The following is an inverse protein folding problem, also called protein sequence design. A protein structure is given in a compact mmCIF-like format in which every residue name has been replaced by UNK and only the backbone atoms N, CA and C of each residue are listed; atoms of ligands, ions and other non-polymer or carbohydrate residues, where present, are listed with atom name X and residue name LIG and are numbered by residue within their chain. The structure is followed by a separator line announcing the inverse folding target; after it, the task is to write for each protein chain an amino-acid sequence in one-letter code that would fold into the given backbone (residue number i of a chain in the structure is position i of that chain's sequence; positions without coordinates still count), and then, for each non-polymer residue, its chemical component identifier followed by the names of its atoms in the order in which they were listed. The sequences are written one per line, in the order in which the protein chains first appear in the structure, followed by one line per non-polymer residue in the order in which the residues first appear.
data_IF_552460356724
#
_entry.id   IF_552460356724
#
_cell.length_a   1.000
_cell.length_b   1.000
_cell.length_c   1.000
_cell.angle_alpha   90.00
_cell.angle_beta   90.00
_cell.angle_gamma   90.00
#
_symmetry.space_group_name_H-M   'P 1'
#
loop_
_entity.id
_entity.type
_entity.pdbx_description
1 polymer ?
#
# COMPACT_ATOMS: atom_id res chain seq x y z
N UNK A 1 -31.93 3.71 -4.53
CA UNK A 1 -31.18 3.70 -3.63
C UNK A 1 -29.67 3.14 -4.35
N UNK A 2 -28.57 3.82 -4.48
CA UNK A 2 -27.35 3.64 -5.18
C UNK A 2 -26.35 2.68 -4.83
N UNK A 3 -26.25 1.70 -5.66
CA UNK A 3 -25.92 0.42 -5.53
C UNK A 3 -24.02 1.03 -5.96
N UNK A 4 -23.28 0.48 -5.32
CA UNK A 4 -22.10 0.62 -5.05
C UNK A 4 -21.17 -0.23 -5.46
N UNK A 5 -20.17 -0.16 -6.07
CA UNK A 5 -19.23 -1.41 -6.61
C UNK A 5 -18.70 -2.58 -5.47
N UNK A 6 -17.82 -2.64 -6.08
CA UNK A 6 -17.02 -3.77 -4.92
C UNK A 6 -15.74 -3.52 -5.10
N UNK A 7 -15.49 -3.21 -3.88
CA UNK A 7 -13.64 -2.89 -3.77
C UNK A 7 -12.35 -3.69 -4.11
N UNK A 8 -11.42 -3.15 -4.77
CA UNK A 8 -10.31 -3.85 -5.12
C UNK A 8 -9.12 -3.73 -4.67
N UNK A 9 -8.59 -4.87 -4.07
CA UNK A 9 -7.17 -5.06 -3.57
C UNK A 9 -6.18 -5.16 -4.35
N UNK A 10 -5.14 -4.33 -3.91
CA UNK A 10 -3.85 -4.57 -4.74
C UNK A 10 -2.66 -4.34 -3.91
N UNK A 11 -1.84 -5.12 -4.02
CA UNK A 11 -0.40 -4.92 -3.05
C UNK A 11 0.77 -3.85 -3.96
N UNK A 12 1.16 -3.16 -3.26
CA UNK A 12 2.54 -2.38 -3.88
C UNK A 12 3.83 -2.70 -3.00
N UNK A 13 4.71 -2.71 -3.59
CA UNK A 13 5.88 -3.01 -2.80
C UNK A 13 7.29 -2.26 -2.88
N UNK A 14 7.38 -1.55 -2.09
CA UNK A 14 8.13 -0.65 -2.21
C UNK A 14 9.53 -0.37 -1.48
N UNK A 15 11.10 0.06 -2.02
CA UNK A 15 12.23 0.25 -1.63
C UNK A 15 12.21 1.29 -0.51
N UNK A 16 13.20 1.09 0.22
CA UNK A 16 13.13 1.90 1.49
C UNK A 16 13.51 3.33 0.82
N UNK A 17 14.26 3.63 -0.08
CA UNK A 17 14.23 4.60 -0.59
C UNK A 17 13.24 5.96 -1.30
N UNK A 18 12.34 4.79 -1.31
CA UNK A 18 11.27 5.11 -2.06
C UNK A 18 10.49 5.46 -1.03
N UNK A 19 10.38 4.98 0.36
CA UNK A 19 9.64 4.96 1.67
C UNK A 19 10.08 6.58 1.82
N UNK A 20 11.47 6.91 2.29
CA UNK A 20 11.89 7.92 2.74
C UNK A 20 11.92 9.29 2.04
N UNK A 21 11.20 9.47 0.20
CA UNK A 21 11.61 10.08 -0.33
C UNK A 21 9.76 10.30 -0.56
N UNK A 22 9.20 9.18 -0.45
CA UNK A 22 7.82 9.39 -0.80
C UNK A 22 8.16 8.91 -2.56
N UNK A 23 6.78 8.81 -3.20
CA UNK A 23 6.64 8.03 -5.02
C UNK A 23 5.21 8.29 -5.35
N UNK A 24 5.42 8.43 -6.27
CA UNK A 24 4.17 8.35 -7.30
C UNK A 24 4.18 7.32 -7.81
N UNK A 25 3.20 6.05 -7.93
CA UNK A 25 3.52 5.10 -8.34
C UNK A 25 2.23 4.62 -9.64
N UNK A 26 2.46 4.34 -10.66
CA UNK A 26 1.53 4.17 -12.08
C UNK A 26 1.13 2.48 -11.62
N UNK A 27 0.43 1.84 -11.39
CA UNK A 27 -0.31 0.81 -11.69
C UNK A 27 -1.15 0.73 -12.84
N UNK A 28 -1.10 -0.46 -13.42
CA UNK A 28 -2.32 -1.13 -14.13
C UNK A 28 -3.09 -2.46 -13.31
N UNK A 29 -4.21 -1.47 -13.37
CA UNK A 29 -5.42 -2.37 -12.89
C UNK A 29 -6.65 -2.83 -13.60
N UNK A 30 -7.20 -3.89 -13.09
CA UNK A 30 -7.76 -4.51 -14.39
C UNK A 30 -9.11 -4.18 -13.24
N UNK A 31 -10.28 -3.86 -13.41
CA UNK A 31 -10.91 -2.96 -13.15
C UNK A 31 -12.48 -3.95 -14.11
N UNK A 32 -13.90 -4.06 -13.20
CA UNK A 32 -14.82 -4.01 -13.95
C UNK A 32 -15.61 -3.12 -14.37
N UNK A 33 -15.94 -2.18 -15.55
CA UNK A 33 -16.23 -1.28 -15.80
C UNK A 33 -17.90 -1.31 -16.35
N UNK A 34 -19.09 -0.13 -16.74
CA UNK A 34 -20.00 -0.63 -17.39
C UNK A 34 -19.43 -0.89 -18.93
N UNK A 35 -19.87 -1.18 -19.60
CA UNK A 35 -20.21 -1.60 -20.98
C UNK A 35 -20.89 -0.46 -21.95
N UNK A 36 -19.90 0.04 -22.64
CA UNK A 36 -20.52 1.11 -23.45
C UNK A 36 -21.74 0.46 -24.33
N UNK A 37 -22.86 0.84 -24.38
CA UNK A 37 -24.23 0.82 -25.36
C UNK A 37 -25.04 -0.21 -24.36
N UNK A 38 -24.62 -0.64 -22.95
CA UNK A 38 -25.83 -1.27 -22.27
C UNK A 38 -26.97 -0.22 -22.03
N UNK A 39 -28.35 -0.61 -22.38
CA UNK A 39 -29.46 0.08 -22.56
C UNK A 39 -29.96 -0.52 -20.87
N UNK A 40 -30.28 0.39 -19.94
CA UNK A 40 -31.79 -0.21 -19.34
C UNK A 40 -32.80 0.24 -19.14
N UNK A 41 -33.92 -0.59 -18.65
CA UNK A 41 -35.31 -0.40 -18.23
C UNK A 41 -35.50 -0.33 -16.93
N UNK A 42 -36.75 0.04 -16.39
CA UNK A 42 -37.03 -0.46 -14.83
C UNK A 42 -37.45 -1.80 -14.57
N UNK A 43 -37.00 -1.93 -13.19
CA UNK A 43 -37.49 -3.39 -12.95
C UNK A 43 -38.96 -3.14 -12.55
N UNK A 44 -39.71 -4.40 -13.37
CA UNK A 44 -41.08 -4.22 -13.38
C UNK A 44 -41.54 -5.07 -12.27
N UNK A 45 -40.88 -5.65 -11.02
CA UNK A 45 -40.85 -6.31 -9.98
C UNK A 45 -40.77 -5.44 -8.42
N UNK A 46 -40.28 -4.38 -8.69
CA UNK A 46 -39.97 -3.28 -7.71
C UNK A 46 -40.24 -1.95 -8.11
N UNK A 47 -40.86 -1.84 -9.42
CA UNK A 47 -41.36 -0.72 -10.03
C UNK A 47 -40.07 0.50 -10.01
N UNK A 48 -38.69 0.30 -10.40
CA UNK A 48 -37.52 1.42 -10.31
C UNK A 48 -37.45 1.61 -8.01
N UNK A 49 -38.62 0.63 -7.69
CA UNK A 49 -37.94 1.42 -6.03
C UNK A 49 -36.36 0.43 -5.26
N UNK A 50 -35.98 -0.68 -6.16
CA UNK A 50 -34.97 -1.25 -5.85
C UNK A 50 -35.22 -2.49 -4.44
N UNK A 51 -36.59 -2.24 -3.79
CA UNK A 51 -37.16 -2.99 -2.60
C UNK A 51 -38.35 -3.52 -3.11
N UNK A 52 -38.28 -4.37 -2.10
CA UNK A 52 -40.20 -5.04 -2.03
C UNK A 52 -40.19 -5.15 -0.65
N UNK A 53 -41.49 -4.74 0.04
CA UNK A 53 -41.94 -5.09 0.83
C UNK A 53 -42.38 -6.05 1.09
N UNK A 54 -42.13 -6.95 2.24
CA UNK A 54 -42.20 -8.30 2.62
C UNK A 54 -43.36 -8.30 3.73
N UNK A 55 -44.61 -8.34 4.00
CA UNK A 55 -45.55 -8.41 5.07
C UNK A 55 -45.48 -10.13 5.70
N UNK A 56 -44.57 -10.18 6.90
CA UNK A 56 -44.31 -11.28 7.92
C UNK A 56 -45.50 -11.70 8.67
N UNK A 57 -46.34 -12.15 9.36
CA UNK A 57 -47.18 -12.34 10.40
C UNK A 57 -46.09 -12.68 11.42
N UNK A 58 -45.88 -11.57 12.35
CA UNK A 58 -45.80 -12.54 13.90
C UNK A 58 -46.66 -12.74 14.84
N UNK A 59 -46.12 -13.37 15.80
CA UNK A 59 -47.36 -13.31 17.40
C UNK A 59 -47.53 -12.09 18.11
N UNK A 60 -47.16 -10.93 17.30
CA UNK A 60 -47.07 -9.60 17.16
C UNK A 60 -47.96 -8.59 16.15
N UNK A 61 -48.55 -9.36 15.48
CA UNK A 61 -48.95 -8.53 14.42
C UNK A 61 -48.46 -8.37 13.12
N UNK A 62 -49.08 -7.81 11.85
CA UNK A 62 -48.42 -7.84 10.62
C UNK A 62 -46.78 -6.88 10.89
N UNK A 63 -46.03 -7.33 10.37
CA UNK A 63 -44.83 -6.79 10.51
C UNK A 63 -44.53 -6.42 8.69
N UNK A 64 -44.23 -5.57 8.40
CA UNK A 64 -44.03 -4.82 6.95
C UNK A 64 -42.45 -4.71 6.96
N UNK A 65 -41.55 -5.06 6.11
CA UNK A 65 -40.17 -5.56 6.31
C UNK A 65 -39.98 -4.86 4.83
N UNK A 66 -38.95 -4.17 4.67
CA UNK A 66 -38.52 -3.70 3.33
C UNK A 66 -37.24 -4.43 2.84
N UNK A 67 -37.23 -5.26 1.62
CA UNK A 67 -36.24 -6.45 1.83
C UNK A 67 -35.97 -5.87 0.33
N UNK A 68 -34.30 -6.10 -0.38
CA UNK A 68 -33.88 -5.91 -1.20
C UNK A 68 -34.21 -6.77 -2.33
N UNK A 69 -34.34 -6.05 -3.76
CA UNK A 69 -35.45 -6.83 -4.87
C UNK A 69 -34.44 -7.74 -5.24
N UNK A 70 -35.23 -9.12 -5.72
CA UNK A 70 -34.16 -10.19 -6.27
C UNK A 70 -34.05 -10.14 -7.28
N UNK A 71 -34.82 -9.78 -8.29
CA UNK A 71 -35.09 -9.06 -9.51
C UNK A 71 -33.35 -8.40 -10.06
N UNK A 72 -33.54 -7.14 -9.13
CA UNK A 72 -32.70 -6.01 -9.57
C UNK A 72 -31.36 -5.95 -8.86
N UNK A 73 -31.48 -6.66 -7.77
CA UNK A 73 -30.46 -6.78 -6.63
C UNK A 73 -30.51 -5.02 -6.23
N UNK A 74 -31.16 -4.21 -5.72
CA UNK A 74 -31.41 -3.17 -5.54
C UNK A 74 -31.14 -1.74 -5.99
N UNK A 75 -30.80 -2.25 -7.87
CA UNK A 75 -30.63 -1.32 -8.64
C UNK A 75 -32.16 -0.30 -8.79
N UNK A 76 -32.75 -1.22 -8.94
CA UNK A 76 -34.05 -0.70 -9.45
C UNK A 76 -34.71 -0.72 -11.22
N UNK A 77 -33.66 -1.00 -12.03
CA UNK A 77 -32.93 -1.23 -13.03
C UNK A 77 -32.77 -2.66 -13.46
N UNK A 78 -33.36 -3.53 -14.67
CA UNK A 78 -32.76 -4.52 -15.47
C UNK A 78 -32.24 -3.83 -16.66
N UNK A 79 -31.08 -4.90 -16.80
CA UNK A 79 -30.26 -4.66 -18.59
C UNK A 79 -31.81 -5.26 -19.61
N UNK A 80 -31.66 -4.09 -20.53
CA UNK A 80 -32.82 -4.35 -21.20
C UNK A 80 -31.65 -5.12 -22.66
N UNK A 81 -30.71 -4.22 -23.38
CA UNK A 81 -30.11 -4.85 -24.03
C UNK A 81 -28.15 -4.52 -24.04
N UNK A 82 -27.26 -5.59 -23.70
CA UNK A 82 -25.88 -5.32 -23.75
C UNK A 82 -24.84 -6.03 -24.77
N UNK A 83 -24.03 -5.08 -25.26
CA UNK A 83 -23.38 -5.34 -26.55
C UNK A 83 -22.74 -7.26 -25.83
N UNK A 84 -21.87 -7.56 -26.84
CA UNK A 84 -21.06 -8.60 -27.04
C UNK A 84 -20.10 -8.52 -26.60
N UNK A 85 -19.92 -8.92 -25.43
CA UNK A 85 -18.50 -9.14 -24.25
C UNK A 85 -19.13 -8.66 -22.86
N UNK A 86 -20.24 -8.13 -22.68
CA UNK A 86 -20.36 -7.81 -21.28
C UNK A 86 -20.92 -9.07 -20.96
N UNK A 87 -20.81 -8.88 -19.47
CA UNK A 87 -21.20 -10.18 -18.56
C UNK A 87 -22.43 -10.20 -18.52
N UNK A 88 -23.18 -10.66 -17.15
CA UNK A 88 -24.92 -10.54 -17.03
C UNK A 88 -25.69 -9.45 -16.56
N UNK A 89 -24.03 -8.56 -16.17
CA UNK A 89 -24.92 -7.29 -15.41
C UNK A 89 -24.20 -6.15 -16.01
N UNK A 90 -23.98 -6.19 -17.04
CA UNK A 90 -23.78 -5.57 -18.50
C UNK A 90 -22.37 -4.89 -18.24
N UNK A 91 -21.28 -5.39 -17.24
CA UNK A 91 -20.27 -5.10 -16.89
C UNK A 91 -18.75 -5.27 -17.95
N UNK A 92 -17.79 -4.80 -18.48
CA UNK A 92 -16.52 -5.34 -18.79
C UNK A 92 -15.52 -5.50 -18.53
N UNK A 93 -14.42 -6.04 -18.19
CA UNK A 93 -12.81 -5.98 -17.73
C UNK A 93 -12.07 -5.44 -18.37
N UNK A 94 -11.65 -4.19 -17.84
CA UNK A 94 -10.98 -2.71 -18.83
C UNK A 94 -9.84 -2.85 -17.90
N UNK A 95 -8.51 -2.83 -18.44
CA UNK A 95 -7.45 -2.62 -17.91
C UNK A 95 -6.84 -0.59 -17.75
N UNK A 96 -7.00 -0.37 -16.41
CA UNK A 96 -6.82 1.14 -16.24
C UNK A 96 -5.15 1.28 -15.47
N UNK A 97 -4.69 2.42 -16.18
CA UNK A 97 -3.69 2.62 -15.56
C UNK A 97 -4.30 3.83 -14.52
N UNK A 98 -3.72 3.49 -13.40
CA UNK A 98 -3.98 4.32 -11.66
C UNK A 98 -2.40 5.62 -11.15
N UNK A 99 -2.63 6.36 -11.43
CA UNK A 99 -1.46 7.13 -10.36
C UNK A 99 -1.74 6.75 -8.35
N UNK A 100 -0.96 6.39 -8.30
CA UNK A 100 -1.04 6.32 -6.28
C UNK A 100 -0.09 7.41 -6.04
N UNK A 101 -0.59 8.28 -5.17
CA UNK A 101 0.49 8.70 -4.35
C UNK A 101 1.06 8.07 -3.49
N UNK A 102 2.34 7.88 -2.77
CA UNK A 102 2.41 7.22 -1.24
C UNK A 102 3.32 8.19 -0.96
N UNK A 103 2.79 8.62 0.49
CA UNK A 103 3.43 10.10 1.16
C UNK A 103 4.71 8.82 1.91
N UNK A 104 5.83 9.82 2.21
CA UNK A 104 6.71 9.54 2.61
C UNK A 104 7.07 8.77 3.94
N UNK A 105 7.44 7.77 4.51
CA UNK A 105 7.42 7.18 5.52
C UNK A 105 6.19 6.19 6.22
N UNK A 106 5.80 5.97 4.87
CA UNK A 106 4.92 4.63 4.92
C UNK A 106 4.94 3.65 5.58
N UNK A 107 4.51 2.67 6.17
CA UNK A 107 4.83 1.55 6.80
C UNK A 107 4.03 0.63 6.41
N UNK A 108 4.93 -0.20 6.36
CA UNK A 108 4.38 -1.79 6.02
C UNK A 108 3.17 -2.19 6.38
N UNK A 109 2.03 -2.97 5.79
CA UNK A 109 0.90 -3.17 5.94
C UNK A 109 -0.34 -2.12 5.96
N UNK A 110 -0.18 -0.48 5.68
CA UNK A 110 -0.66 0.41 5.36
C UNK A 110 -1.81 0.69 4.35
N UNK A 111 -2.83 0.76 4.68
CA UNK A 111 -3.90 0.24 3.05
C UNK A 111 -4.14 1.91 2.79
N UNK A 112 -3.64 2.14 1.39
CA UNK A 112 -4.27 3.32 1.35
C UNK A 112 -5.28 2.76 0.23
N UNK A 113 -6.01 4.56 0.38
CA UNK A 113 -7.40 4.65 -0.22
C UNK A 113 -7.35 5.08 -1.86
N UNK A 114 -7.75 4.80 -2.56
CA UNK A 114 -7.81 5.61 -4.19
C UNK A 114 -9.35 5.21 -4.35
N UNK A 115 -10.05 6.57 -4.19
CA UNK A 115 -11.47 6.55 -4.43
C UNK A 115 -12.04 6.31 -5.95
N UNK A 116 -13.44 5.50 -5.90
CA UNK A 116 -13.77 5.74 -7.36
C UNK A 116 -12.84 4.48 -8.28
N UNK A 117 -11.73 4.15 -8.06
CA UNK A 117 -10.78 3.17 -8.79
C UNK A 117 -11.20 1.84 -8.36
N UNK A 118 -12.46 1.23 -7.82
CA UNK A 118 -12.25 -0.06 -7.55
C UNK A 118 -13.45 -0.69 -8.97
N UNK A 119 -13.89 -1.32 -8.52
CA UNK A 119 -15.33 -2.04 -9.66
C UNK A 119 -16.29 -1.06 -9.64
N UNK A 120 -16.84 -0.97 -11.02
CA UNK A 120 -18.25 -0.73 -10.86
C UNK A 120 -19.23 -1.49 -10.46
N UNK A 121 -20.47 -1.02 -9.96
CA UNK A 121 -21.58 -1.80 -9.79
C UNK A 121 -22.66 -1.46 -11.48
N UNK A 122 -23.46 -2.33 -11.31
CA UNK A 122 -24.50 -2.56 -13.01
C UNK A 122 -25.59 -1.43 -12.09
N UNK A 123 -26.08 -0.61 -13.24
CA UNK A 123 -27.48 0.45 -13.17
C UNK A 123 -26.03 1.50 -13.88
N UNK A 124 -27.65 2.66 -13.94
CA UNK A 124 -27.43 3.90 -15.04
C UNK A 124 -26.52 4.99 -13.41
N UNK A 125 -27.21 4.87 -12.27
CA UNK A 125 -26.73 5.63 -10.93
C UNK A 125 -25.97 4.74 -10.17
N UNK A 126 -24.90 3.79 -10.76
CA UNK A 126 -23.86 3.17 -9.90
C UNK A 126 -22.98 4.09 -9.40
N UNK A 127 -22.34 3.78 -7.78
CA UNK A 127 -21.26 4.20 -7.97
C UNK A 127 -20.14 3.52 -7.52
N UNK A 128 -18.79 3.72 -8.42
CA UNK A 128 -17.45 2.87 -8.39
C UNK A 128 -17.41 2.99 -6.94
N UNK A 129 -16.92 1.32 -6.72
CA UNK A 129 -16.21 1.34 -5.44
C UNK A 129 -14.45 1.67 -5.11
N UNK A 130 -13.41 1.72 -4.48
CA UNK A 130 -12.48 2.37 -3.62
C UNK A 130 -11.27 1.00 -4.04
N UNK A 131 -10.28 1.60 -4.70
CA UNK A 131 -8.95 0.57 -5.01
C UNK A 131 -8.34 0.92 -3.26
N UNK A 132 -7.99 -0.03 -2.82
CA UNK A 132 -7.32 -0.31 -1.74
C UNK A 132 -6.23 -0.73 -1.84
N UNK A 133 -4.75 0.11 -1.31
CA UNK A 133 -3.32 -0.33 -1.91
C UNK A 133 -2.92 -0.60 -0.35
N UNK A 134 -2.53 -2.02 -0.85
CA UNK A 134 -1.66 -2.35 0.68
C UNK A 134 -0.16 -2.22 0.62
N UNK A 135 0.51 -2.04 0.93
CA UNK A 135 2.07 -1.50 1.08
C UNK A 135 2.29 -2.38 1.64
N UNK A 136 3.24 -2.58 0.67
CA UNK A 136 4.60 -4.36 1.30
C UNK A 136 5.79 -3.25 1.09
N UNK A 137 6.52 -3.47 2.12
CA UNK A 137 8.13 -3.22 2.47
C UNK A 137 9.17 -4.51 1.78
N UNK A 138 10.16 -3.74 0.87
CA UNK A 138 11.16 -4.58 0.11
C UNK A 138 12.03 -4.86 0.83
N UNK A 139 12.67 -5.74 1.76
CA UNK A 139 13.69 -6.30 2.10
C UNK A 139 15.31 -6.11 1.51
N UNK A 140 15.61 -4.41 2.02
CA UNK A 140 16.60 -3.94 1.96
C UNK A 140 18.09 -5.00 2.32
N UNK A 141 18.98 -4.89 1.39
CA UNK A 141 20.36 -6.20 1.84
C UNK A 141 20.85 -5.32 3.00
N UNK A 142 21.07 -4.46 3.07
CA UNK A 142 22.27 -4.12 4.42
C UNK A 142 21.72 -2.95 5.00
N UNK A 143 20.64 -2.15 4.69
CA UNK A 143 19.86 -1.41 6.28
C UNK A 143 18.46 -2.09 6.58
N UNK A 144 18.60 -2.26 7.72
CA UNK A 144 17.18 -2.80 8.81
C UNK A 144 16.33 -1.37 9.13
N UNK A 145 15.08 -1.65 9.10
CA UNK A 145 14.22 -0.32 9.51
C UNK A 145 13.78 -1.08 10.89
N UNK A 146 13.72 0.01 11.85
CA UNK A 146 13.00 -0.34 13.10
C UNK A 146 12.00 1.29 13.55
N UNK A 147 10.77 1.02 12.73
CA UNK A 147 10.24 1.87 13.15
C UNK A 147 10.51 3.64 11.93
N UNK A 148 10.77 4.54 12.91
CA UNK A 148 11.68 5.18 11.97
C UNK A 148 13.42 5.87 11.51
N UNK A 149 13.99 4.60 12.05
CA UNK A 149 15.12 4.45 12.75
C UNK A 149 15.48 3.52 11.31
N UNK A 150 16.92 3.79 11.51
CA UNK A 150 17.88 2.51 10.29
C UNK A 150 18.79 2.13 10.76
N UNK A 151 19.26 1.08 10.74
CA UNK A 151 20.07 0.89 11.14
C UNK A 151 21.40 -0.20 9.59
N UNK A 152 22.29 0.03 10.09
CA UNK A 152 23.62 -0.30 9.47
C UNK A 152 24.92 -0.79 9.60
N UNK A 153 25.11 -1.93 9.24
CA UNK A 153 26.43 -2.84 9.96
C UNK A 153 27.13 -2.29 9.29
N UNK A 154 28.20 -1.68 9.64
CA UNK A 154 29.68 -1.25 9.32
C UNK A 154 30.79 -2.17 9.76
N UNK A 155 31.58 -3.17 8.72
CA UNK A 155 32.39 -3.76 9.13
C UNK A 155 33.53 -2.80 8.63
N UNK A 156 34.46 -2.96 10.07
CA UNK A 156 35.84 -2.29 9.86
C UNK A 156 36.92 -3.46 10.65
N UNK A 157 38.34 -3.17 9.89
CA UNK A 157 39.12 -4.05 10.00
C UNK A 157 40.29 -3.03 11.37
N UNK A 158 41.22 -4.23 12.17
CA UNK A 158 41.66 -4.25 12.97
C UNK A 158 42.55 -2.70 13.66
N UNK A 159 42.91 -2.26 12.44
CA UNK A 159 44.25 -1.20 11.84
C UNK A 159 43.62 0.25 11.74
N UNK A 160 41.91 0.10 11.17
CA UNK A 160 40.94 1.55 10.97
C UNK A 160 40.44 1.52 12.05
N UNK A 161 40.02 0.55 13.00
CA UNK A 161 39.77 0.59 14.34
C UNK A 161 40.77 1.35 15.35
N UNK A 162 41.46 0.75 15.27
CA UNK A 162 43.13 1.33 16.32
C UNK A 162 43.30 3.24 15.82
N UNK A 163 43.62 3.43 14.67
CA UNK A 163 44.39 4.44 14.10
C UNK A 163 43.05 5.60 14.36
N UNK A 164 42.08 4.90 14.05
CA UNK A 164 41.09 5.98 13.11
C UNK A 164 40.85 6.06 11.96
N UNK A 165 39.62 6.11 11.19
CA UNK A 165 39.63 6.70 9.86
C UNK A 165 38.37 7.35 9.71
N UNK A 166 38.44 7.69 8.33
CA UNK A 166 36.78 8.45 7.45
C UNK A 166 36.24 7.55 6.61
N UNK A 167 35.19 7.06 6.74
CA UNK A 167 34.72 6.55 5.51
C UNK A 167 33.73 6.87 5.23
N UNK A 168 32.70 6.68 3.61
CA UNK A 168 32.07 7.36 3.23
C UNK A 168 31.34 6.16 2.96
N UNK A 169 29.75 6.42 3.89
CA UNK A 169 28.76 5.40 3.66
C UNK A 169 27.32 6.03 2.84
N UNK A 170 26.60 5.21 2.14
CA UNK A 170 25.54 5.20 1.35
C UNK A 170 24.23 5.64 2.57
N UNK A 171 23.59 6.60 2.52
CA UNK A 171 22.38 6.63 3.43
C UNK A 171 21.10 6.86 2.41
N UNK A 172 20.15 6.58 2.96
CA UNK A 172 18.50 6.81 2.06
C UNK A 172 18.60 8.41 1.46
N UNK A 173 19.48 9.36 1.90
CA UNK A 173 19.26 10.29 1.66
C UNK A 173 20.73 10.65 0.86
N UNK A 174 21.62 9.67 0.86
CA UNK A 174 22.70 10.41 0.07
C UNK A 174 23.97 9.55 0.76
N UNK A 175 25.32 9.35 -0.03
CA UNK A 175 26.48 10.22 0.38
C UNK A 175 26.94 10.65 2.13
N UNK A 176 27.39 10.13 2.88
CA UNK A 176 27.81 10.67 4.17
C UNK A 176 28.96 9.80 4.81
N UNK A 177 30.04 11.20 4.84
CA UNK A 177 31.34 10.82 5.37
C UNK A 177 31.32 10.71 6.96
N UNK A 178 31.93 9.86 7.65
CA UNK A 178 31.43 9.45 8.71
C UNK A 178 32.81 9.39 9.58
N UNK A 179 33.55 9.54 10.54
CA UNK A 179 34.69 9.90 11.38
C UNK A 179 34.46 8.41 12.57
N UNK A 180 35.78 7.85 12.18
CA UNK A 180 35.74 6.74 13.18
C UNK A 180 36.92 7.20 14.10
N UNK A 181 36.51 7.22 15.20
CA UNK A 181 37.63 7.30 16.39
C UNK A 181 38.78 6.74 16.56
N UNK A 182 40.03 6.93 16.62
CA UNK A 182 40.51 5.74 17.32
C UNK A 182 40.63 5.14 18.66
N UNK A 183 40.91 3.88 18.19
CA UNK A 183 40.30 3.06 19.31
C UNK A 183 39.01 2.70 19.67
N UNK A 184 38.01 2.78 18.45
CA UNK A 184 36.76 2.19 18.40
C UNK A 184 37.15 1.25 18.51
N UNK A 185 36.05 0.79 19.90
CA UNK A 185 35.42 -0.65 19.93
C UNK A 185 34.17 -1.16 19.21
N UNK A 186 34.13 -2.73 19.02
CA UNK A 186 33.58 -3.36 18.39
C UNK A 186 31.93 -3.14 19.03
N UNK A 187 30.45 -2.62 18.55
CA UNK A 187 29.68 -2.87 19.02
C UNK A 187 29.27 -1.25 19.31
N UNK A 188 30.49 -0.53 19.07
CA UNK A 188 29.84 1.27 19.13
C UNK A 188 28.72 1.41 18.02
N UNK A 189 27.96 2.08 18.55
CA UNK A 189 26.75 2.79 17.68
C UNK A 189 27.09 4.10 17.33
N UNK A 190 27.22 4.54 16.04
CA UNK A 190 26.96 5.97 15.33
C UNK A 190 25.92 6.43 15.00
N UNK A 191 25.41 7.61 15.72
CA UNK A 191 24.18 7.85 15.39
C UNK A 191 24.08 9.37 14.61
N UNK A 192 23.58 9.09 13.07
CA UNK A 192 23.33 9.98 12.63
C UNK A 192 22.10 10.97 12.82
N UNK A 193 22.08 11.80 13.24
CA UNK A 193 20.65 12.34 13.73
C UNK A 193 19.98 13.05 12.32
N UNK A 194 18.22 12.28 12.68
CA UNK A 194 17.26 12.90 11.45
C UNK A 194 18.13 12.23 9.66
N UNK A 195 19.04 11.67 9.71
CA UNK A 195 19.18 11.03 8.69
C UNK A 195 18.09 9.33 8.11
N UNK A 196 17.21 8.92 9.15
CA UNK A 196 16.48 8.20 9.07
C UNK A 196 14.96 8.19 8.39
N UNK A 197 13.87 7.38 8.45
CA UNK A 197 12.94 7.91 7.82
C UNK A 197 12.09 8.74 8.02
N UNK A 198 11.45 9.64 7.34
CA UNK A 198 9.87 10.50 8.29
C UNK A 198 8.85 10.16 8.79
N UNK A 199 8.48 10.39 9.43
CA UNK A 199 7.10 9.90 10.13
C UNK A 199 6.27 10.14 9.52
N UNK A 200 5.00 9.50 9.51
CA UNK A 200 3.59 9.79 8.92
C UNK A 200 2.89 10.39 10.23
N UNK A 201 2.93 9.93 11.11
CA UNK A 201 2.25 10.02 12.52
C UNK A 201 2.80 11.76 13.26
N UNK A 202 3.79 11.38 13.26
CA UNK A 202 4.57 12.27 14.14
C UNK A 202 5.13 13.33 12.74
N UNK A 203 5.56 14.55 13.45
CA UNK A 203 6.53 15.52 13.10
C UNK A 203 7.86 15.04 13.44
N UNK A 204 8.99 14.72 11.89
CA UNK A 204 10.54 14.55 12.34
C UNK A 204 10.76 13.26 11.59
N UNK A 205 11.87 13.35 11.42
CA UNK A 205 12.71 12.12 11.02
C UNK A 205 13.60 11.12 11.77
N UNK A 206 12.94 10.19 11.83
CA UNK A 206 13.92 9.42 12.52
C UNK A 206 15.88 9.39 12.46
N UNK A 207 16.54 8.33 13.45
CA UNK A 207 18.01 8.75 13.06
C UNK A 207 18.07 7.62 11.97
N UNK A 208 19.55 7.60 11.64
CA UNK A 208 20.22 6.41 10.83
C UNK A 208 21.68 6.13 12.11
N UNK A 209 21.25 4.36 12.24
CA UNK A 209 22.03 3.91 13.87
C UNK A 209 23.29 3.18 12.64
N UNK A 210 24.36 3.28 12.95
CA UNK A 210 25.84 2.71 12.55
C UNK A 210 26.51 1.71 13.62
N UNK A 211 26.00 0.31 13.27
CA UNK A 211 26.74 -0.34 14.16
C UNK A 211 28.47 -1.00 13.70
N UNK A 212 29.13 -0.72 14.47
CA UNK A 212 30.70 -0.63 13.99
C UNK A 212 30.31 -1.80 14.44
N UNK A 213 31.11 -3.46 13.47
CA UNK A 213 31.40 -4.50 13.51
C UNK A 213 33.38 -3.89 13.28
N UNK A 214 33.93 -4.69 14.62
CA UNK A 214 35.73 -4.79 14.14
C UNK A 214 36.16 -6.26 13.81
N UNK A 215 35.72 -6.48 12.16
CA UNK A 215 36.49 -7.61 11.62
C UNK A 215 38.04 -8.07 12.39
N UNK A 216 38.23 -9.14 13.11
CA UNK A 216 39.28 -9.79 13.60
C UNK A 216 40.04 -10.97 12.22
N UNK A 217 41.23 -10.97 11.51
CA UNK A 217 41.52 -11.91 10.52
C UNK A 217 41.78 -13.31 11.25
N UNK A 218 41.49 -14.56 11.42
CA UNK A 218 41.35 -15.56 11.71
C UNK A 218 42.74 -16.38 11.83
N UNK A 219 42.93 -15.99 10.27
CA UNK A 219 44.99 -16.51 10.44
C UNK A 219 46.04 -15.38 10.71
N UNK A 220 46.21 -15.33 11.25
CA UNK A 220 47.78 -14.35 11.48
C UNK A 220 48.89 -15.13 11.16
N UNK A 221 49.77 -15.09 10.37
CA UNK A 221 50.86 -15.60 10.12
C UNK A 221 52.12 -14.60 11.19
N UNK A 222 52.80 -15.48 12.56
CA UNK A 222 53.65 -15.19 13.02
C UNK A 222 54.85 -13.83 12.76
N UNK A 223 54.90 -13.76 11.55
CA UNK A 223 55.93 -12.44 10.60
C UNK A 223 55.24 -11.25 10.75
N UNK A 224 53.86 -10.99 11.50
CA UNK A 224 53.06 -10.14 11.03
C UNK A 224 52.74 -9.79 12.87
N UNK A 225 53.15 -10.24 13.50
CA UNK A 225 53.47 -10.30 14.66
C UNK A 225 54.94 -9.67 15.62
#
# INVERSE_FOLDING_TARGET
ARVKGSNMRIRVKLTLEEIAKGVEKKVKVRRKIQADGVSYKTCTTCNGTGQQMRVTNTILGRMQTATTCVTCQGSGEIISSKPNGADAQGLVVKEETVSINIPAGVTEGVQLKVGGKGNEAPGKNSISGDLLVLIEEIQHETLKREGTNVHFDLYINLSEAALGESKEIETLTGKVKIKIESGTQSGKILRLKGKGLPSIERYGTGDFLIHINVWTPQELSLIHI
#
